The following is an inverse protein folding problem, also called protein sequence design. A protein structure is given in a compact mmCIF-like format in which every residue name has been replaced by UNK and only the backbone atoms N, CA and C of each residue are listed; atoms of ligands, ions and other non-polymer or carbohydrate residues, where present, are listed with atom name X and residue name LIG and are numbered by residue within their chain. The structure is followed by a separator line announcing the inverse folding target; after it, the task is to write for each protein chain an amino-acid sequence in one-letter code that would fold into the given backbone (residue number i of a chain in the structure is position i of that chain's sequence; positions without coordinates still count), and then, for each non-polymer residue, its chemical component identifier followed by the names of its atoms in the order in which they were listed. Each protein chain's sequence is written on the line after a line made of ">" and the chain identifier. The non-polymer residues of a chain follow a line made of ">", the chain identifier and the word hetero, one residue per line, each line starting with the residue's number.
data_IF_735972757101
#
_entry.id   IF_735972757101
#
_cell.length_a   1.000
_cell.length_b   1.000
_cell.length_c   1.000
_cell.angle_alpha   90.00
_cell.angle_beta   90.00
_cell.angle_gamma   90.00
#
_symmetry.space_group_name_H-M   'P 1'
#
loop_
_entity.id
_entity.type
_entity.pdbx_description
1 polymer ?
#
# COMPACT_ATOMS: atom_id res chain seq x y z
N UNK A 1 -0.78 19.73 9.45
CA UNK A 1 -1.98 18.65 9.41
C UNK A 1 -2.77 19.33 10.10
N UNK A 2 -3.90 19.51 9.53
CA UNK A 2 -5.46 19.10 10.61
C UNK A 2 -5.35 16.83 10.69
N UNK A 3 -5.58 16.61 11.53
CA UNK A 3 -5.73 16.83 13.40
C UNK A 3 -4.20 17.43 13.78
N UNK A 4 -4.30 18.20 14.22
CA UNK A 4 -5.43 19.28 15.56
C UNK A 4 -6.22 18.56 16.46
N UNK A 5 -5.35 17.48 16.58
CA UNK A 5 -4.91 17.71 18.34
C UNK A 5 -4.45 18.40 18.42
N UNK A 6 -5.38 20.11 19.19
CA UNK A 6 -4.65 21.40 19.09
C UNK A 6 -3.01 21.55 20.26
N UNK A 7 -2.33 22.01 19.30
CA UNK A 7 -0.92 22.05 19.67
C UNK A 7 -1.38 22.46 21.64
N UNK A 8 -2.19 23.39 21.88
CA UNK A 8 -2.74 23.86 23.25
C UNK A 8 -3.44 22.76 24.35
N UNK A 9 -3.90 21.68 23.52
CA UNK A 9 -4.96 20.61 24.22
C UNK A 9 -3.63 19.39 24.64
N UNK A 10 -3.04 18.94 24.00
CA UNK A 10 -1.64 17.71 24.10
C UNK A 10 -0.58 18.59 24.99
N UNK A 11 -0.35 19.95 25.15
CA UNK A 11 0.54 20.81 25.99
C UNK A 11 -0.39 20.52 27.57
N UNK A 12 -1.34 20.64 27.85
CA UNK A 12 -2.32 20.41 28.59
C UNK A 12 -2.30 19.41 29.77
N UNK A 13 -1.95 18.49 29.49
CA UNK A 13 -3.05 16.97 30.12
C UNK A 13 -1.80 15.79 29.62
N UNK A 14 -0.49 15.74 29.35
CA UNK A 14 0.21 14.76 28.99
C UNK A 14 1.31 14.95 29.93
N UNK A 15 1.67 14.40 31.15
CA UNK A 15 3.15 14.59 32.02
C UNK A 15 4.57 13.71 30.98
N UNK A 16 4.74 14.72 30.14
CA UNK A 16 5.83 14.36 29.41
C UNK A 16 7.18 14.76 29.65
N UNK A 17 7.78 13.82 29.89
CA UNK A 17 9.39 14.45 30.35
C UNK A 17 9.96 15.95 29.23
N UNK A 18 10.77 16.82 30.34
CA UNK A 18 11.02 18.40 29.18
C UNK A 18 11.98 17.95 28.80
N UNK A 19 12.61 16.98 27.97
CA UNK A 19 13.63 16.58 26.85
C UNK A 19 12.54 16.51 25.43
N UNK A 20 11.12 15.88 25.63
CA UNK A 20 10.13 15.65 24.60
C UNK A 20 9.65 17.09 24.19
N UNK A 21 9.56 17.86 25.00
CA UNK A 21 8.98 18.92 24.49
C UNK A 21 9.85 20.10 23.87
N UNK A 22 10.97 20.11 24.50
CA UNK A 22 12.01 20.74 23.62
C UNK A 22 12.15 20.29 22.13
N UNK A 23 12.22 18.53 22.15
CA UNK A 23 12.49 18.08 20.58
C UNK A 23 10.87 18.11 19.94
N UNK A 24 9.59 18.65 20.57
CA UNK A 24 8.59 18.74 19.67
C UNK A 24 8.70 20.23 19.34
N UNK A 25 9.67 21.49 20.16
CA UNK A 25 9.65 22.64 19.72
C UNK A 25 10.17 22.91 18.65
N UNK A 26 11.05 21.82 18.48
CA UNK A 26 12.18 21.82 17.26
C UNK A 26 12.15 21.40 15.94
N UNK A 27 10.91 21.08 15.91
CA UNK A 27 10.45 20.04 14.83
C UNK A 27 9.51 21.21 13.74
N UNK A 28 10.40 21.47 12.69
CA UNK A 28 9.34 22.12 11.43
C UNK A 28 7.73 21.31 11.60
N UNK A 29 6.67 22.53 11.49
CA UNK A 29 5.38 22.27 11.20
C UNK A 29 4.88 21.19 9.96
N UNK A 30 6.03 20.82 9.65
CA UNK A 30 5.18 19.78 8.31
C UNK A 30 5.67 18.73 8.79
N UNK A 31 6.37 18.31 9.73
CA UNK A 31 7.07 17.19 10.36
C UNK A 31 6.06 16.16 11.53
N UNK A 32 4.98 17.29 12.13
CA UNK A 32 4.44 16.72 13.48
C UNK A 32 3.33 15.41 12.43
N UNK A 33 3.68 14.66 13.13
CA UNK A 33 2.96 13.22 12.88
C UNK A 33 2.59 12.97 14.33
N UNK A 34 1.26 13.40 14.22
CA UNK A 34 0.41 12.52 15.75
C UNK A 34 0.44 11.11 15.73
N UNK A 35 -0.18 10.33 16.82
CA UNK A 35 0.13 8.95 16.79
C UNK A 35 -0.71 8.42 16.27
N UNK A 36 -1.79 8.73 15.38
CA UNK A 36 -3.10 8.26 14.68
C UNK A 36 -2.26 8.03 13.29
N UNK A 37 -1.35 8.31 13.16
CA UNK A 37 -0.22 9.22 12.08
C UNK A 37 0.76 7.95 12.21
N UNK A 38 1.20 7.13 13.28
CA UNK A 38 1.86 6.26 14.10
C UNK A 38 1.18 4.96 13.89
N UNK A 39 -0.10 5.01 13.70
CA UNK A 39 -1.36 4.08 13.74
C UNK A 39 -1.15 3.45 12.10
N UNK A 40 -1.41 4.94 11.50
CA UNK A 40 -1.82 5.34 10.11
C UNK A 40 -1.85 4.00 8.99
N UNK A 41 -0.74 3.31 8.77
CA UNK A 41 -0.51 1.83 8.14
C UNK A 41 -1.28 0.43 8.33
N UNK A 42 -1.95 0.94 9.88
CA UNK A 42 -3.05 -0.34 9.98
C UNK A 42 -4.29 -0.52 9.66
N UNK A 43 -3.92 -0.77 8.23
CA UNK A 43 -4.76 -1.69 7.84
C UNK A 43 -6.00 -0.49 7.26
N UNK A 44 -6.23 -0.17 6.44
CA UNK A 44 -7.46 0.16 5.26
C UNK A 44 -8.81 0.18 5.37
N UNK A 45 -9.56 0.97 5.48
CA UNK A 45 -11.11 1.74 5.57
C UNK A 45 -11.44 0.95 5.21
N UNK A 46 -12.74 0.77 6.57
CA UNK A 46 -13.77 0.57 6.59
C UNK A 46 -14.69 0.83 6.25
N UNK A 47 -15.30 0.79 4.94
CA UNK A 47 -16.34 1.63 4.35
C UNK A 47 -15.84 2.22 2.61
N UNK A 48 -16.85 1.27 2.26
CA UNK A 48 -17.25 1.70 0.10
C UNK A 48 -18.19 2.24 0.21
N UNK A 49 -18.48 3.88 0.57
CA UNK A 49 -19.43 5.33 0.03
C UNK A 49 -18.36 6.54 -0.04
N UNK A 50 -18.05 6.56 -0.77
CA UNK A 50 -18.70 7.73 -1.62
C UNK A 50 -17.78 8.62 -2.85
N UNK A 51 -17.54 9.20 -3.83
CA UNK A 51 -17.22 9.07 -5.02
C UNK A 51 -16.11 10.34 -4.97
N UNK A 52 -15.22 10.02 -5.35
CA UNK A 52 -13.70 10.81 -5.58
C UNK A 52 -12.20 10.71 -5.28
N UNK A 53 -11.56 9.94 -5.32
CA UNK A 53 -10.19 10.28 -5.33
C UNK A 53 -9.46 10.22 -4.08
N UNK A 54 -9.65 9.38 -3.18
CA UNK A 54 -9.50 9.04 -1.72
C UNK A 54 -8.87 7.72 -1.46
N UNK A 55 -8.73 7.04 -2.44
CA UNK A 55 -8.35 5.71 -2.43
C UNK A 55 -6.73 5.10 -3.04
N UNK A 56 -6.33 4.00 -3.15
CA UNK A 56 -5.16 3.36 -3.75
C UNK A 56 -5.04 3.80 -4.99
N UNK A 57 -6.02 4.22 -5.70
CA UNK A 57 -5.32 5.26 -6.83
C UNK A 57 -4.87 6.65 -7.02
N UNK A 58 -5.20 7.23 -5.94
CA UNK A 58 -4.34 8.51 -4.98
C UNK A 58 -3.17 8.75 -5.14
N UNK A 59 -2.68 7.47 -4.58
CA UNK A 59 -1.55 7.25 -3.90
C UNK A 59 -0.61 6.54 -5.43
N UNK A 60 -1.11 6.19 -6.45
CA UNK A 60 -0.91 5.40 -7.66
C UNK A 60 -0.25 6.51 -8.82
N UNK A 61 -1.05 7.35 -8.58
CA UNK A 61 -1.21 8.25 -9.69
C UNK A 61 0.10 9.33 -10.21
N UNK A 62 0.63 9.80 -8.83
CA UNK A 62 2.11 10.43 -9.30
C UNK A 62 3.16 9.36 -9.59
N UNK A 63 2.96 8.04 -9.16
CA UNK A 63 4.15 7.23 -9.07
C UNK A 63 3.67 6.84 -10.65
N UNK A 64 2.68 6.54 -11.21
CA UNK A 64 2.05 5.65 -12.45
C UNK A 64 2.91 7.21 -13.80
N UNK A 65 2.37 8.45 -12.97
CA UNK A 65 2.67 9.96 -14.10
C UNK A 65 4.06 9.43 -14.25
N UNK A 66 5.42 9.60 -13.28
CA UNK A 66 6.71 9.38 -13.97
C UNK A 66 6.86 8.22 -14.60
N UNK A 67 6.35 7.52 -14.39
CA UNK A 67 6.55 5.82 -15.36
C UNK A 67 6.30 5.79 -16.55
N UNK A 68 4.76 6.58 -17.12
CA UNK A 68 4.27 6.57 -18.14
C UNK A 68 4.89 7.69 -19.04
N UNK A 69 5.72 8.66 -18.47
CA UNK A 69 6.62 9.79 -18.89
C UNK A 69 7.48 9.49 -19.60
N UNK A 70 8.19 8.33 -18.54
CA UNK A 70 9.65 7.34 -18.96
C UNK A 70 9.35 6.20 -20.33
N UNK A 71 8.40 5.55 -20.17
CA UNK A 71 7.78 4.93 -21.40
C UNK A 71 7.76 5.94 -22.32
N UNK A 72 7.09 6.53 -22.79
CA UNK A 72 6.45 7.49 -23.61
C UNK A 72 8.02 8.20 -24.90
N UNK A 73 9.23 8.77 -23.30
CA UNK A 73 10.16 9.20 -23.46
C UNK A 73 11.04 8.10 -24.74
N UNK A 74 11.17 7.16 -23.94
CA UNK A 74 11.10 6.25 -24.44
C UNK A 74 10.61 5.09 -26.23
N UNK A 75 9.89 5.42 -26.59
CA UNK A 75 8.66 5.10 -27.42
C UNK A 75 8.59 3.53 -27.22
N UNK A 76 8.33 2.68 -26.03
CA UNK A 76 8.27 1.54 -25.62
C UNK A 76 6.81 0.93 -26.14
N UNK A 77 6.92 -0.02 -26.57
CA UNK A 77 5.01 -0.30 -26.95
C UNK A 77 4.83 -1.49 -25.80
N UNK A 78 3.74 -1.80 -25.00
CA UNK A 78 3.42 -2.80 -24.38
C UNK A 78 3.45 -2.30 -22.99
N UNK A 79 3.60 -0.88 -22.29
CA UNK A 79 3.14 -0.53 -21.42
C UNK A 79 2.20 -0.49 -20.35
N UNK A 80 1.12 -1.21 -20.93
CA UNK A 80 -0.16 -1.63 -20.30
C UNK A 80 -0.10 -3.00 -19.32
N UNK A 81 0.64 -4.21 -20.47
CA UNK A 81 0.85 -5.09 -19.85
C UNK A 81 1.69 -5.07 -19.09
N UNK A 82 3.04 -4.78 -19.03
CA UNK A 82 3.95 -4.41 -18.33
C UNK A 82 3.25 -3.68 -16.81
N UNK A 83 2.72 -3.01 -16.95
CA UNK A 83 2.59 -2.37 -15.77
C UNK A 83 1.54 -2.86 -14.78
N UNK A 84 0.30 -3.80 -15.37
CA UNK A 84 -0.34 -4.75 -15.43
C UNK A 84 0.55 -5.94 -14.36
N UNK A 85 1.61 -6.41 -14.88
CA UNK A 85 2.06 -7.81 -14.19
C UNK A 85 3.10 -6.97 -13.49
N UNK A 86 3.36 -5.90 -13.04
CA UNK A 86 4.29 -5.51 -11.63
C UNK A 86 3.05 -5.32 -10.98
N UNK A 87 2.10 -5.36 -11.14
CA UNK A 87 1.06 -4.94 -9.89
C UNK A 87 0.20 -6.03 -9.72
N UNK A 88 -0.09 -6.87 -10.73
CA UNK A 88 -0.55 -8.38 -10.22
C UNK A 88 0.59 -9.21 -9.89
N UNK A 89 1.69 -9.32 -10.02
CA UNK A 89 2.87 -10.03 -9.46
C UNK A 89 2.59 -9.93 -7.74
N UNK A 90 2.97 -9.27 -7.48
CA UNK A 90 3.06 -9.20 -5.57
C UNK A 90 1.56 -9.02 -5.03
N UNK A 91 0.59 -8.38 -5.95
CA UNK A 91 -0.35 -8.89 -5.36
C UNK A 91 -0.75 -10.31 -5.11
N UNK A 92 -0.48 -10.97 -5.70
CA UNK A 92 -0.77 -12.65 -6.50
C UNK A 92 0.05 -13.23 -5.45
N UNK A 93 1.08 -13.04 -5.41
CA UNK A 93 2.48 -13.76 -4.63
C UNK A 93 1.36 -13.21 -2.52
N UNK A 94 1.68 -12.29 -2.61
CA UNK A 94 0.90 -11.84 -1.20
C UNK A 94 -0.35 -12.68 -0.72
N UNK A 95 -1.18 -12.79 -1.71
CA UNK A 95 -2.57 -13.60 -1.46
C UNK A 95 -2.17 -15.31 -1.19
N UNK A 96 -1.17 -15.66 -2.03
CA UNK A 96 -0.67 -17.17 -2.24
C UNK A 96 0.15 -16.96 -0.63
N UNK A 97 1.26 -16.28 -0.22
CA UNK A 97 1.43 -16.38 0.91
C UNK A 97 0.57 -16.79 1.83
N UNK A 98 -0.35 -15.48 2.10
CA UNK A 98 -1.37 -15.43 3.23
C UNK A 98 -1.88 -16.68 3.35
N UNK A 99 -2.66 -17.27 2.17
CA UNK A 99 -3.29 -18.53 1.96
C UNK A 99 -2.11 -19.99 2.26
N UNK A 100 -1.69 -19.45 2.49
CA UNK A 100 0.25 -20.91 2.51
C UNK A 100 0.12 -21.81 1.49
N UNK A 101 0.03 -20.86 -0.05
CA UNK A 101 0.19 -21.85 -1.29
C UNK A 101 -0.89 -22.29 -1.71
N UNK A 102 -2.20 -22.41 -1.04
CA UNK A 102 -3.14 -22.58 -1.66
C UNK A 102 -4.25 -21.82 -2.64
N UNK A 103 -3.72 -22.40 -3.34
CA UNK A 103 -4.74 -21.42 -4.88
C UNK A 103 -6.31 -21.37 -4.94
N UNK A 104 -6.87 -22.41 -4.06
CA UNK A 104 -8.55 -22.20 -3.92
C UNK A 104 -8.65 -21.10 -2.83
N UNK A 105 -8.56 -21.08 -1.90
CA UNK A 105 -8.53 -19.94 -1.29
C UNK A 105 -7.71 -18.72 -1.47
N UNK A 106 -6.60 -18.62 -2.61
CA UNK A 106 -6.43 -17.22 -2.81
C UNK A 106 -7.00 -16.59 -4.08
N UNK A 107 -7.57 -17.91 -5.03
CA UNK A 107 -8.62 -17.31 -6.11
C UNK A 107 -9.75 -16.52 -5.34
N UNK A 108 -10.18 -17.21 -4.17
CA UNK A 108 -11.21 -16.78 -3.72
C UNK A 108 -11.49 -15.39 -3.19
N UNK A 109 -10.07 -15.30 -2.48
CA UNK A 109 -9.90 -14.18 -1.67
C UNK A 109 -9.52 -12.80 -3.34
N UNK A 110 -8.89 -13.21 -4.15
CA UNK A 110 -9.47 -12.21 -4.83
C UNK A 110 -10.19 -11.81 -5.73
N UNK A 111 -10.82 -13.01 -5.81
CA UNK A 111 -12.62 -12.79 -6.60
C UNK A 111 -12.11 -13.33 -7.97
N UNK A 112 -11.23 -14.27 -7.91
CA UNK A 112 -10.96 -14.84 -9.40
C UNK A 112 -11.44 -16.60 -9.52
N UNK A 113 -11.44 -17.01 -10.83
CA UNK A 113 -11.87 -17.98 -10.93
C UNK A 113 -9.78 -19.05 -10.45
N UNK A 114 -10.39 -19.92 -10.00
CA UNK A 114 -8.99 -21.24 -9.48
C UNK A 114 -8.20 -20.92 -11.12
N UNK A 115 -8.41 -21.35 -12.41
CA UNK A 115 -7.90 -21.44 -13.63
C UNK A 115 -7.07 -20.51 -14.08
N UNK A 116 -8.12 -18.74 -13.92
CA UNK A 116 -7.80 -17.56 -14.30
C UNK A 116 -6.47 -17.45 -12.90
N UNK A 117 -6.53 -17.58 -11.83
CA UNK A 117 -5.21 -17.39 -10.68
C UNK A 117 -3.69 -18.39 -11.59
N UNK A 118 -4.17 -19.94 -11.63
CA UNK A 118 -3.41 -20.62 -12.19
C UNK A 118 -2.28 -20.17 -13.65
N UNK A 119 -3.22 -19.69 -14.61
CA UNK A 119 -3.14 -18.99 -15.79
C UNK A 119 -2.12 -17.46 -15.31
N UNK A 120 -2.57 -16.77 -14.63
CA UNK A 120 -2.12 -15.61 -14.32
C UNK A 120 -0.81 -16.10 -13.26
N UNK A 121 -0.58 -17.39 -12.61
CA UNK A 121 0.89 -17.44 -12.26
C UNK A 121 2.01 -17.37 -13.24
N UNK A 122 1.63 -18.36 -14.12
CA UNK A 122 2.29 -19.36 -15.16
C UNK A 122 2.69 -18.16 -15.95
N UNK A 123 1.80 -17.02 -16.25
CA UNK A 123 1.60 -16.12 -17.18
C UNK A 123 3.42 -14.83 -16.56
N UNK A 124 2.63 -14.83 -14.97
CA UNK A 124 3.58 -14.11 -14.24
C UNK A 124 4.59 -14.58 -13.92
N UNK A 125 4.97 -15.45 -14.00
CA UNK A 125 6.01 -16.50 -13.75
C UNK A 125 6.06 -16.71 -12.23
N UNK A 126 4.93 -17.15 -11.51
CA UNK A 126 5.13 -17.42 -9.88
C UNK A 126 4.83 -18.67 -9.57
N UNK A 127 6.26 -18.87 -8.92
CA UNK A 127 6.58 -20.37 -8.37
C UNK A 127 5.46 -20.86 -7.11
N UNK A 128 4.41 -21.50 -7.25
CA UNK A 128 3.99 -21.94 -6.45
C UNK A 128 5.22 -23.21 -5.23
N UNK A 129 4.95 -22.01 -4.45
CA UNK A 129 5.70 -22.78 -3.17
C UNK A 129 5.54 -24.41 -2.17
N UNK A 130 5.76 -25.32 -3.29
CA UNK A 130 5.90 -26.11 -2.63
C UNK A 130 7.28 -27.19 -3.08
N UNK A 131 8.32 -26.46 -2.61
CA UNK A 131 10.05 -26.72 -2.73
C UNK A 131 10.93 -26.91 -2.12
N UNK A 132 10.92 -25.52 -0.66
CA UNK A 132 11.71 -25.46 0.42
C UNK A 132 11.01 -25.78 1.70
N UNK A 133 11.71 -27.19 2.15
CA UNK A 133 11.63 -27.42 3.21
C UNK A 133 13.28 -26.87 3.70
N UNK A 134 13.25 -25.98 4.96
CA UNK A 134 14.13 -25.72 5.96
C UNK A 134 13.67 -26.53 7.04
#
# INVERSE_FOLDING_TARGET
>A
MASCHDRSLLLKHSALQSELHFWLETLEMRYCVGSERIKAARYLPAGLQDSGLTGFSAILEPIMRDYVETWLKAEISGLHAHLVAEIERPLIMMTLNHTRGNQLKAAALLGLNRNTLRKKMQDLNIMSGRGEKR
#
